data_IF_830477684840
#
_entry.id   IF_830477684840
#
_cell.length_a   1.000
_cell.length_b   1.000
_cell.length_c   1.000
_cell.angle_alpha   90.00
_cell.angle_beta   90.00
_cell.angle_gamma   90.00
#
_symmetry.space_group_name_H-M   'P 1'
#
loop_
_entity.id
_entity.type
_entity.pdbx_description
1 polymer ?
#
# COMPACT_ATOMS: atom_id res chain seq x y z
N UNK A 1 -8.14 -5.11 -29.15
CA UNK A 1 -8.11 -4.04 -28.73
C UNK A 1 -9.79 -4.13 -27.91
N UNK A 2 -9.22 -4.15 -26.26
CA UNK A 2 -10.57 -3.96 -25.38
C UNK A 2 -10.50 -2.51 -25.57
N UNK A 3 -12.01 -1.88 -25.66
CA UNK A 3 -12.30 -0.60 -25.32
C UNK A 3 -12.25 -0.41 -23.88
N UNK A 4 -11.86 0.69 -23.20
CA UNK A 4 -11.90 1.07 -22.21
C UNK A 4 -12.76 2.04 -21.76
N UNK A 5 -13.80 1.55 -20.95
CA UNK A 5 -14.98 2.41 -20.38
C UNK A 5 -14.23 3.27 -19.05
N UNK A 6 -14.85 3.95 -18.95
CA UNK A 6 -14.52 5.27 -17.71
C UNK A 6 -15.91 5.21 -16.63
N UNK A 7 -15.87 4.74 -15.84
CA UNK A 7 -16.79 5.59 -14.86
C UNK A 7 -16.65 6.46 -14.27
N UNK A 8 -17.35 7.99 -14.84
CA UNK A 8 -17.20 8.65 -13.60
C UNK A 8 -17.90 9.24 -12.37
N UNK A 9 -17.63 9.78 -11.46
CA UNK A 9 -18.36 10.14 -10.23
C UNK A 9 -19.14 11.59 -10.93
N UNK A 10 -20.83 12.04 -10.31
CA UNK A 10 -21.12 13.29 -10.57
C UNK A 10 -20.53 14.09 -9.84
N UNK A 11 -20.12 15.43 -10.38
CA UNK A 11 -19.55 16.65 -9.78
C UNK A 11 -19.97 16.46 -7.83
N UNK A 12 -21.30 16.70 -7.92
CA UNK A 12 -22.01 16.67 -6.64
C UNK A 12 -21.69 15.70 -5.50
N UNK A 13 -21.24 14.53 -5.90
CA UNK A 13 -20.53 13.18 -5.15
C UNK A 13 -18.95 13.71 -4.85
N UNK A 14 -18.72 14.17 -5.65
CA UNK A 14 -17.03 14.49 -5.45
C UNK A 14 -16.77 16.07 -4.33
N UNK A 15 -17.29 17.07 -4.36
CA UNK A 15 -17.29 17.79 -3.34
C UNK A 15 -17.74 17.18 -2.07
N UNK A 16 -18.63 16.15 -1.96
CA UNK A 16 -19.21 15.51 -0.61
C UNK A 16 -18.35 14.52 -0.29
N UNK A 17 -17.34 14.31 -1.22
CA UNK A 17 -16.35 13.31 -1.02
C UNK A 17 -15.06 14.37 -0.12
N UNK A 18 -14.56 15.32 -1.34
CA UNK A 18 -13.36 15.93 -0.45
C UNK A 18 -14.00 16.64 1.21
N UNK A 19 -15.02 16.73 1.13
CA UNK A 19 -15.60 17.33 2.94
C UNK A 19 -15.58 16.23 3.76
N UNK A 20 -15.73 14.90 3.25
CA UNK A 20 -16.12 13.58 3.94
C UNK A 20 -14.96 12.90 4.19
N UNK A 21 -13.43 13.14 3.45
CA UNK A 21 -12.08 12.79 3.30
C UNK A 21 -11.85 11.80 4.56
N UNK A 22 -12.10 12.54 5.70
CA UNK A 22 -11.69 11.55 7.23
C UNK A 22 -12.54 10.40 6.88
N UNK A 23 -13.78 9.94 6.58
CA UNK A 23 -14.96 8.89 6.84
C UNK A 23 -14.34 7.79 5.91
N UNK A 24 -13.44 8.20 4.03
CA UNK A 24 -13.38 7.62 3.52
C UNK A 24 -11.86 6.70 3.76
N UNK A 25 -10.82 7.60 4.28
CA UNK A 25 -9.80 7.20 5.05
C UNK A 25 -9.46 6.12 5.75
N UNK A 26 -10.60 5.80 6.41
CA UNK A 26 -11.01 4.99 7.85
C UNK A 26 -11.73 3.54 6.78
N UNK A 27 -12.24 3.37 5.42
CA UNK A 27 -12.29 2.47 4.64
C UNK A 27 -11.25 2.36 3.48
N UNK A 28 -10.74 3.01 3.27
CA UNK A 28 -9.05 2.54 2.89
C UNK A 28 -8.25 2.20 3.64
N UNK A 29 -7.93 2.65 5.06
CA UNK A 29 -7.32 1.83 5.93
C UNK A 29 -6.73 0.72 6.24
N UNK A 30 -7.13 -0.21 5.07
CA UNK A 30 -7.14 -1.55 4.69
C UNK A 30 -5.42 -1.81 4.51
N UNK A 31 -4.61 -0.94 4.15
CA UNK A 31 -2.88 -0.80 3.72
C UNK A 31 -2.51 0.40 4.32
N UNK A 32 -2.74 0.59 5.63
CA UNK A 32 -1.64 1.52 6.23
C UNK A 32 -0.18 0.97 6.90
N UNK A 33 0.93 1.40 7.05
CA UNK A 33 1.82 0.78 8.00
C UNK A 33 1.42 0.25 9.25
N UNK A 34 1.62 -0.79 9.73
CA UNK A 34 1.56 -1.60 10.86
C UNK A 34 2.37 -0.58 11.86
N UNK A 35 0.98 -0.82 13.27
CA UNK A 35 2.08 0.07 14.43
C UNK A 35 2.62 -1.28 15.43
N UNK A 36 2.24 -2.45 14.96
CA UNK A 36 3.47 -3.35 15.56
C UNK A 36 3.71 -4.29 14.59
N UNK A 37 4.75 -5.27 14.90
CA UNK A 37 5.82 -6.35 13.76
C UNK A 37 5.08 -7.04 12.82
N UNK A 38 5.50 -7.13 12.15
CA UNK A 38 4.48 -8.12 10.68
C UNK A 38 4.58 -9.18 10.79
N UNK A 39 3.52 -10.16 10.31
CA UNK A 39 3.76 -11.18 10.65
C UNK A 39 5.30 -12.05 9.99
N UNK A 40 6.04 -12.98 10.24
CA UNK A 40 6.52 -12.78 9.31
C UNK A 40 6.36 -13.98 8.01
N UNK A 41 6.70 -13.96 6.70
CA UNK A 41 6.46 -14.40 5.27
C UNK A 41 6.55 -16.25 5.92
N UNK A 42 5.78 -17.12 5.66
CA UNK A 42 6.15 -18.52 5.32
C UNK A 42 5.90 -18.87 3.71
N UNK A 43 4.80 -18.94 3.36
CA UNK A 43 4.61 -19.03 2.01
C UNK A 43 4.14 -17.87 1.35
N UNK A 44 3.51 -17.88 0.02
CA UNK A 44 3.19 -16.90 -0.94
C UNK A 44 1.80 -15.99 -1.17
N UNK A 45 0.85 -16.73 0.53
CA UNK A 45 -0.05 -16.34 0.69
C UNK A 45 -0.33 -15.61 2.57
N UNK A 46 1.00 -15.84 3.36
CA UNK A 46 0.75 -16.00 4.54
C UNK A 46 2.50 -15.05 5.58
N UNK A 47 1.89 -14.28 5.28
CA UNK A 47 2.76 -13.30 6.12
C UNK A 47 2.39 -11.71 5.96
N UNK A 48 2.92 -10.79 6.29
CA UNK A 48 2.65 -8.98 6.27
C UNK A 48 1.88 -9.03 7.54
N UNK A 49 0.43 -8.72 7.09
CA UNK A 49 -0.65 -8.40 8.11
C UNK A 49 -1.34 -9.23 8.72
N UNK A 50 -1.37 -8.75 10.46
CA UNK A 50 -2.65 -9.84 11.16
C UNK A 50 -3.60 -10.72 10.63
N UNK A 51 -4.63 -9.42 10.25
CA UNK A 51 -6.26 -10.14 9.94
C UNK A 51 -5.92 -10.34 8.72
N UNK A 52 -5.31 -9.61 8.03
CA UNK A 52 -5.60 -9.79 6.01
C UNK A 52 -4.76 -10.33 5.58
N UNK A 53 -5.40 -11.69 4.98
CA UNK A 53 -4.29 -11.74 4.36
C UNK A 53 -4.01 -10.79 2.77
N UNK A 54 -2.76 -10.68 3.21
CA UNK A 54 -1.80 -10.69 1.94
C UNK A 54 -0.95 -11.26 0.84
N UNK A 55 -1.06 -11.09 -0.20
CA UNK A 55 -0.29 -11.90 -1.21
C UNK A 55 1.16 -11.43 -1.07
N UNK A 56 2.39 -12.15 -1.19
CA UNK A 56 3.67 -11.70 -1.83
C UNK A 56 4.22 -11.60 -2.70
N UNK A 57 3.64 -12.18 -3.89
CA UNK A 57 3.73 -11.16 -5.16
C UNK A 57 2.60 -10.48 -5.71
N UNK A 58 2.53 -9.86 -6.57
CA UNK A 58 1.04 -8.49 -6.78
C UNK A 58 1.13 -9.07 -8.44
N UNK A 59 0.61 -9.65 -8.93
CA UNK A 59 0.35 -9.74 -10.31
C UNK A 59 -0.45 -8.88 -10.96
N UNK A 60 0.57 -8.49 -11.87
CA UNK A 60 -0.75 -7.17 -13.32
C UNK A 60 -0.57 -8.28 -13.95
N UNK A 61 -1.94 -9.03 -14.21
CA UNK A 61 -2.68 -9.00 -15.49
C UNK A 61 -2.63 -10.52 -15.59
N UNK A 62 -1.10 -11.52 -15.13
CA UNK A 62 -0.83 -12.39 -15.48
C UNK A 62 -1.24 -13.76 -14.36
N UNK A 63 -2.26 -14.55 -14.98
CA UNK A 63 -2.27 -16.00 -14.05
C UNK A 63 -0.88 -16.70 -13.69
N UNK A 64 -0.52 -16.68 -14.78
CA UNK A 64 0.48 -17.72 -14.95
C UNK A 64 1.61 -17.76 -13.94
N UNK A 65 1.94 -16.35 -13.29
CA UNK A 65 2.98 -15.91 -12.25
C UNK A 65 2.18 -15.96 -11.42
N UNK A 66 0.93 -16.12 -11.11
CA UNK A 66 0.44 -17.14 -9.86
C UNK A 66 0.92 -18.34 -9.50
N UNK A 67 0.82 -18.87 -10.27
CA UNK A 67 0.86 -20.24 -10.99
C UNK A 67 2.71 -20.91 -10.56
N UNK A 68 3.13 -20.00 -11.23
CA UNK A 68 4.41 -20.58 -11.25
C UNK A 68 5.05 -19.66 -9.48
N UNK A 69 4.95 -18.32 -8.50
CA UNK A 69 4.68 -18.49 -7.05
C UNK A 69 4.09 -19.61 -6.48
N UNK A 70 3.14 -20.86 -6.66
CA UNK A 70 2.53 -21.96 -6.14
C UNK A 70 3.83 -22.97 -6.51
N UNK A 71 3.80 -22.75 -7.54
CA UNK A 71 4.72 -24.18 -7.91
C UNK A 71 6.01 -23.58 -6.83
N UNK A 72 6.46 -22.60 -6.88
CA UNK A 72 7.60 -22.07 -6.29
C UNK A 72 8.62 -22.37 -4.65
N UNK A 73 6.35 -21.99 -3.94
CA UNK A 73 6.88 -21.70 -3.06
C UNK A 73 7.41 -22.60 -2.23
N UNK A 74 7.50 -23.59 -1.74
CA UNK A 74 8.92 -24.52 -1.22
C UNK A 74 10.09 -24.02 -1.53
N UNK A 75 10.34 -23.59 -2.16
CA UNK A 75 12.11 -23.25 -2.73
C UNK A 75 12.23 -21.74 -2.19
N UNK A 76 11.46 -20.67 -1.89
CA UNK A 76 11.30 -19.89 -1.91
C UNK A 76 11.90 -19.30 -0.23
N UNK A 77 12.47 -20.57 0.65
CA UNK A 77 12.27 -19.73 2.26
C UNK A 77 13.63 -18.98 2.06
N UNK A 78 14.58 -18.42 1.27
CA UNK A 78 15.64 -17.80 1.70
C UNK A 78 15.18 -16.54 1.41
N UNK A 79 14.25 -16.14 0.50
CA UNK A 79 13.06 -14.98 0.26
C UNK A 79 12.33 -14.74 1.08
N UNK A 80 11.38 -15.46 1.92
CA UNK A 80 10.75 -14.94 3.01
C UNK A 80 11.38 -14.91 3.95
N UNK A 81 12.60 -14.88 4.33
CA UNK A 81 13.45 -14.54 5.53
C UNK A 81 13.79 -13.55 5.24
N UNK A 82 14.37 -12.44 3.92
CA UNK A 82 15.00 -11.62 3.17
C UNK A 82 13.77 -10.44 3.75
N UNK A 83 12.24 -11.30 3.16
CA UNK A 83 11.14 -10.15 3.18
C UNK A 83 10.82 -9.81 4.65
N UNK A 84 10.81 -11.05 5.59
CA UNK A 84 10.23 -10.82 6.95
C UNK A 84 11.44 -9.73 7.24
N UNK A 85 12.93 -9.88 7.39
CA UNK A 85 14.01 -8.84 7.61
C UNK A 85 13.59 -7.73 7.26
N UNK A 86 13.32 -7.35 6.13
CA UNK A 86 12.87 -6.23 5.51
C UNK A 86 11.44 -5.51 6.13
N UNK A 87 10.39 -6.13 6.52
CA UNK A 87 9.22 -5.61 7.19
C UNK A 87 9.47 -5.60 8.80
N UNK A 88 10.65 -5.99 9.16
CA UNK A 88 10.50 -6.01 10.65
C UNK A 88 11.23 -4.31 11.33
N UNK A 89 12.26 -3.76 10.00
CA UNK A 89 12.31 -2.76 9.68
C UNK A 89 11.76 -1.30 10.63
N UNK A 90 11.64 -1.04 11.76
CA UNK A 90 11.18 -0.34 12.14
C UNK A 90 10.81 1.28 11.65
N UNK A 91 9.61 2.03 11.55
CA UNK A 91 10.26 3.18 10.55
C UNK A 91 9.51 4.18 11.61
N UNK A 92 10.02 5.68 11.54
CA UNK A 92 9.43 6.54 12.84
C UNK A 92 9.31 8.03 11.46
N UNK A 93 8.30 9.22 11.62
CA UNK A 93 8.53 10.30 10.82
C UNK A 93 9.71 11.19 11.21
N UNK A 94 9.88 11.45 10.39
CA UNK A 94 11.22 12.87 10.85
C UNK A 94 9.92 13.81 10.96
N UNK A 95 9.98 14.60 12.06
CA UNK A 95 9.07 15.65 12.23
C UNK A 95 9.07 17.20 11.72
N UNK A 96 11.05 17.83 11.68
CA UNK A 96 11.55 18.86 10.66
C UNK A 96 11.36 18.30 9.41
N UNK A 97 10.91 17.39 9.09
CA UNK A 97 10.37 17.22 7.51
C UNK A 97 9.53 17.34 7.20
N UNK A 98 8.58 16.87 8.07
CA UNK A 98 7.22 16.81 7.82
C UNK A 98 6.57 18.32 8.70
N UNK A 99 7.59 19.57 9.45
CA UNK A 99 6.86 20.52 9.56
C UNK A 99 7.47 21.50 8.23
N UNK A 100 8.78 21.11 7.36
CA UNK A 100 8.65 22.05 6.36
C UNK A 100 7.49 21.76 5.02
N UNK A 101 7.72 20.04 4.90
CA UNK A 101 6.72 19.88 3.87
C UNK A 101 4.94 20.25 4.28
N UNK A 102 4.75 20.60 5.26
CA UNK A 102 3.84 20.95 5.71
C UNK A 102 3.39 22.30 5.15
N UNK A 103 4.21 23.23 6.08
CA UNK A 103 4.35 24.30 5.79
C UNK A 103 4.57 25.04 4.05
N UNK A 104 5.42 24.32 3.02
CA UNK A 104 5.02 24.38 1.66
C UNK A 104 3.61 23.85 1.36
N UNK A 105 3.25 23.28 2.24
CA UNK A 105 1.81 22.71 1.32
C UNK A 105 0.76 24.15 1.52
N UNK A 106 0.89 24.64 3.01
CA UNK A 106 0.04 25.22 3.40
C UNK A 106 0.42 27.17 2.25
N UNK A 107 1.54 26.82 1.82
CA UNK A 107 1.97 28.42 0.82
C UNK A 107 1.56 27.84 -0.70
N UNK A 108 0.91 26.38 -0.85
CA UNK A 108 0.47 26.36 -2.19
C UNK A 108 0.88 25.56 -2.94
N UNK A 109 1.97 24.98 -2.45
CA UNK A 109 2.81 23.90 -2.86
C UNK A 109 3.79 24.49 -4.38
N UNK A 110 3.80 23.67 -5.26
CA UNK A 110 4.58 23.73 -6.46
C UNK A 110 5.80 23.86 -6.27
N UNK A 111 6.51 23.26 -5.04
CA UNK A 111 8.41 23.37 -5.16
C UNK A 111 8.72 22.01 -4.34
N UNK A 112 9.82 21.67 -4.56
CA UNK A 112 10.35 20.14 -4.62
C UNK A 112 9.58 19.40 -4.60
N UNK A 113 8.52 19.11 -5.91
CA UNK A 113 8.04 18.21 -6.40
C UNK A 113 7.05 18.00 -5.33
N UNK A 114 6.67 18.85 -4.42
CA UNK A 114 5.13 18.73 -3.16
C UNK A 114 4.22 19.42 -4.26
N UNK A 115 3.27 19.10 -4.79
CA UNK A 115 2.13 19.16 -5.22
C UNK A 115 1.38 20.76 -5.19
#
# INVERSE_FOLDING_TARGET
>A
NATKSILELDERVLELTEASFLSLESSLARHLPMVVPPRPWTNPHTGGYLLYPGRLVRPVGSVLQNHVVEAASKDMRELYEVITILGKTPWKINPFILDVVEELWKRGGGQGEIP
#
